data_IF_303929882619
#
_entry.id   IF_303929882619
#
_cell.length_a   1.000
_cell.length_b   1.000
_cell.length_c   1.000
_cell.angle_alpha   90.00
_cell.angle_beta   90.00
_cell.angle_gamma   90.00
#
_symmetry.space_group_name_H-M   'P 1'
#
loop_
_entity.id
_entity.type
_entity.pdbx_description
1 polymer ?
#
# COMPACT_ATOMS: atom_id res chain seq x y z
N UNK A 1 -13.68 -17.73 -12.24
CA UNK A 1 -12.94 -16.21 -12.64
C UNK A 1 -11.78 -16.26 -13.36
N UNK A 2 -11.36 -17.09 -13.92
CA UNK A 2 -10.00 -16.86 -14.90
C UNK A 2 -10.83 -17.08 -16.25
N UNK A 3 -11.75 -17.67 -16.90
CA UNK A 3 -11.78 -18.40 -17.95
C UNK A 3 -12.26 -16.90 -18.99
N UNK A 4 -11.50 -17.38 -20.09
CA UNK A 4 -11.36 -16.24 -21.44
C UNK A 4 -12.55 -16.62 -22.35
N UNK A 5 -13.39 -15.61 -23.04
CA UNK A 5 -13.97 -15.81 -24.20
C UNK A 5 -13.47 -16.03 -25.47
N UNK A 6 -14.02 -16.13 -25.94
CA UNK A 6 -13.56 -16.39 -27.37
C UNK A 6 -12.50 -15.32 -28.33
N UNK A 7 -12.34 -14.29 -27.41
CA UNK A 7 -11.15 -13.04 -28.09
C UNK A 7 -10.73 -13.06 -26.66
N UNK A 8 -10.16 -14.07 -25.71
CA UNK A 8 -9.19 -13.73 -24.93
C UNK A 8 -9.72 -13.20 -23.41
N UNK A 9 -10.96 -12.45 -23.63
CA UNK A 9 -11.56 -11.51 -22.25
C UNK A 9 -11.38 -11.95 -21.09
N UNK A 10 -11.03 -11.78 -20.21
CA UNK A 10 -11.21 -12.54 -18.75
C UNK A 10 -12.60 -11.34 -18.41
N UNK A 11 -13.00 -12.12 -17.02
CA UNK A 11 -14.14 -11.36 -16.38
C UNK A 11 -13.49 -9.79 -15.56
N UNK A 12 -12.41 -9.33 -15.52
CA UNK A 12 -11.67 -8.40 -15.20
C UNK A 12 -11.80 -7.39 -16.53
N UNK A 13 -11.41 -7.94 -17.62
CA UNK A 13 -11.04 -7.11 -19.06
C UNK A 13 -12.73 -6.49 -18.91
N UNK A 14 -13.42 -7.64 -18.79
CA UNK A 14 -15.09 -6.99 -18.84
C UNK A 14 -15.45 -6.09 -17.78
N UNK A 15 -15.25 -6.44 -17.01
CA UNK A 15 -15.55 -5.09 -15.53
C UNK A 15 -14.64 -4.32 -16.20
N UNK A 16 -13.87 -4.00 -16.61
CA UNK A 16 -12.79 -2.67 -17.19
C UNK A 16 -13.21 -2.28 -18.25
N UNK A 17 -14.11 -3.00 -19.47
CA UNK A 17 -14.68 -1.91 -20.80
C UNK A 17 -16.20 -1.40 -19.85
N UNK A 18 -16.85 -2.31 -19.41
CA UNK A 18 -18.26 -1.47 -18.78
C UNK A 18 -18.24 -0.92 -17.78
N UNK A 19 -17.05 -0.14 -17.24
CA UNK A 19 -17.32 0.69 -16.23
C UNK A 19 -17.80 0.20 -15.24
N UNK A 20 -17.85 -1.28 -14.50
CA UNK A 20 -18.16 -1.60 -13.61
C UNK A 20 -17.19 -1.76 -12.23
N UNK A 21 -17.05 -0.62 -11.64
CA UNK A 21 -15.86 -0.23 -10.50
C UNK A 21 -16.30 -1.35 -9.08
N UNK A 22 -17.62 -2.18 -8.92
CA UNK A 22 -17.51 -2.74 -7.81
C UNK A 22 -17.39 -4.22 -8.40
N UNK A 23 -17.34 -4.41 -9.30
CA UNK A 23 -17.14 -5.92 -10.10
C UNK A 23 -15.84 -5.69 -10.10
N UNK A 24 -15.15 -4.99 -10.86
CA UNK A 24 -13.40 -5.17 -10.70
C UNK A 24 -12.74 -5.57 -9.58
N UNK A 25 -13.07 -4.71 -8.56
CA UNK A 25 -12.46 -4.39 -7.30
C UNK A 25 -12.73 -5.81 -6.25
N UNK A 26 -13.98 -6.50 -7.14
CA UNK A 26 -14.53 -7.73 -6.15
C UNK A 26 -13.47 -8.69 -6.80
N UNK A 27 -13.33 -8.59 -8.34
CA UNK A 27 -12.64 -10.26 -8.89
C UNK A 27 -11.38 -9.91 -8.11
N UNK A 28 -10.72 -9.05 -8.33
CA UNK A 28 -9.48 -8.48 -7.83
C UNK A 28 -8.89 -8.97 -6.80
N UNK A 29 -9.85 -8.85 -5.40
CA UNK A 29 -9.49 -9.49 -4.00
C UNK A 29 -9.75 -11.38 -4.63
N UNK A 30 -10.06 -11.85 -5.48
CA UNK A 30 -10.36 -13.18 -5.89
C UNK A 30 -9.12 -13.54 -6.87
N UNK A 31 -8.57 -13.23 -7.43
CA UNK A 31 -7.14 -13.57 -8.74
C UNK A 31 -5.70 -13.72 -7.64
N UNK A 32 -5.54 -14.48 -8.09
CA UNK A 32 -3.95 -14.58 -8.14
C UNK A 32 -3.23 -13.52 -8.99
N UNK A 33 -1.66 -13.59 -8.47
CA UNK A 33 -1.13 -12.82 -9.02
C UNK A 33 -1.17 -12.24 -10.37
N UNK A 34 -0.77 -13.53 -10.73
CA UNK A 34 -0.76 -13.91 -12.19
C UNK A 34 -1.73 -13.68 -13.53
N UNK A 35 -3.35 -13.79 -12.46
CA UNK A 35 -4.39 -13.67 -13.76
C UNK A 35 -4.16 -11.89 -13.84
N UNK A 36 -3.95 -11.06 -12.64
CA UNK A 36 -4.01 -9.52 -13.06
C UNK A 36 -3.43 -8.60 -14.00
N UNK A 37 -2.31 -9.36 -14.45
CA UNK A 37 -1.76 -8.76 -15.64
C UNK A 37 -1.68 -9.43 -16.78
N UNK A 38 -2.82 -10.32 -17.10
CA UNK A 38 -3.28 -11.30 -18.21
C UNK A 38 -3.32 -10.43 -19.55
N UNK A 39 -2.90 -10.59 -20.41
CA UNK A 39 -3.02 -10.38 -22.01
C UNK A 39 -4.43 -10.95 -22.50
N UNK A 40 -5.16 -10.20 -23.61
CA UNK A 40 -5.80 -10.87 -23.77
C UNK A 40 -5.27 -10.96 -25.49
N UNK A 41 -6.06 -11.67 -26.44
CA UNK A 41 -5.87 -11.77 -27.74
C UNK A 41 -4.99 -10.75 -28.55
N UNK A 42 -5.04 -9.30 -28.26
CA UNK A 42 -4.56 -8.00 -28.72
C UNK A 42 -3.31 -7.89 -28.19
N UNK A 43 -3.27 -8.47 -26.86
CA UNK A 43 -1.94 -7.82 -25.90
C UNK A 43 -2.15 -7.40 -24.58
N UNK A 44 -3.58 -6.84 -25.08
CA UNK A 44 -4.01 -5.23 -23.58
C UNK A 44 -3.84 -6.28 -22.53
N UNK A 45 -3.89 -5.03 -21.24
CA UNK A 45 -3.99 -6.19 -19.92
C UNK A 45 -5.28 -5.40 -19.78
N UNK A 46 -6.07 -5.46 -18.28
CA UNK A 46 -7.48 -5.17 -17.95
C UNK A 46 -6.72 -3.77 -17.25
N UNK A 47 -5.87 -3.58 -17.31
CA UNK A 47 -5.03 -2.09 -17.14
C UNK A 47 -5.42 -1.08 -18.31
N UNK A 48 -4.47 -1.43 -19.05
CA UNK A 48 -4.79 -0.76 -20.97
C UNK A 48 -6.14 -0.55 -21.10
N UNK A 49 -6.84 -1.80 -20.51
CA UNK A 49 -8.53 -1.63 -21.53
C UNK A 49 -8.71 -0.26 -20.76
N UNK A 50 -8.44 -0.13 -19.35
CA UNK A 50 -9.63 1.01 -18.73
C UNK A 50 -8.73 1.97 -18.81
N UNK A 51 -7.84 1.90 -18.64
CA UNK A 51 -6.99 3.30 -19.28
C UNK A 51 -7.31 3.88 -21.00
N UNK A 52 -7.21 3.09 -21.49
CA UNK A 52 -7.79 3.57 -22.95
C UNK A 52 -9.52 3.83 -23.00
N UNK A 53 -10.28 3.30 -22.09
CA UNK A 53 -11.47 3.63 -22.04
C UNK A 53 -12.00 4.88 -21.84
N UNK A 54 -10.89 5.32 -20.61
CA UNK A 54 -10.46 6.55 -19.93
C UNK A 54 -10.54 7.54 -20.66
N UNK A 55 -9.00 7.73 -21.79
CA UNK A 55 -8.94 8.25 -22.65
C UNK A 55 -9.65 8.23 -23.44
N UNK A 56 -10.62 7.48 -24.21
CA UNK A 56 -11.32 8.09 -25.28
C UNK A 56 -12.76 8.69 -24.37
N UNK A 57 -13.24 8.58 -23.28
CA UNK A 57 -14.59 9.07 -22.71
C UNK A 57 -14.13 10.64 -22.68
N UNK A 58 -12.59 10.77 -22.30
CA UNK A 58 -12.12 12.17 -21.22
C UNK A 58 -12.24 12.59 -23.31
N UNK A 59 -11.98 12.16 -24.54
CA UNK A 59 -11.62 12.98 -25.80
C UNK A 59 -12.92 12.96 -26.35
N UNK A 60 -13.91 12.20 -25.82
CA UNK A 60 -15.43 12.32 -26.68
C UNK A 60 -15.83 13.00 -25.78
N UNK A 61 -15.90 13.63 -24.22
CA UNK A 61 -16.16 14.93 -23.50
C UNK A 61 -15.94 15.95 -24.04
N UNK A 62 -14.42 16.69 -25.06
CA UNK A 62 -14.03 17.52 -25.11
C UNK A 62 -14.30 17.45 -26.60
N UNK A 63 -14.72 16.50 -27.24
CA UNK A 63 -14.88 17.05 -28.92
C UNK A 63 -16.30 17.91 -29.17
N UNK A 64 -16.38 19.06 -30.01
CA UNK A 64 -17.58 19.91 -30.16
C UNK A 64 -18.73 18.78 -30.58
N UNK A 65 -18.51 17.85 -31.53
CA UNK A 65 -19.01 16.91 -32.38
C UNK A 65 -19.46 15.56 -32.20
N UNK A 66 -19.13 15.58 -30.25
CA UNK A 66 -19.55 14.55 -30.05
C UNK A 66 -21.22 15.13 -29.14
N UNK A 67 -22.57 14.62 -29.12
CA UNK A 67 -23.83 14.48 -28.74
C UNK A 67 -23.70 14.55 -27.27
N UNK A 68 -24.23 15.84 -27.26
CA UNK A 68 -24.55 16.35 -25.34
C UNK A 68 -24.83 14.73 -24.60
N UNK A 69 -25.97 14.19 -24.93
CA UNK A 69 -26.37 12.88 -24.44
C UNK A 69 -25.37 11.65 -24.19
N UNK A 70 -24.52 11.62 -25.09
CA UNK A 70 -22.87 10.82 -24.97
C UNK A 70 -22.20 11.68 -24.15
N UNK A 71 -21.82 12.68 -23.92
CA UNK A 71 -21.12 13.49 -22.99
C UNK A 71 -21.40 13.21 -21.85
N UNK A 72 -22.72 13.28 -21.37
CA UNK A 72 -23.18 13.32 -20.15
C UNK A 72 -23.11 11.62 -19.77
N UNK A 73 -23.14 10.56 -20.36
CA UNK A 73 -22.96 9.35 -20.28
C UNK A 73 -21.30 8.90 -19.96
N UNK A 74 -20.38 9.54 -20.56
CA UNK A 74 -19.12 9.48 -20.46
C UNK A 74 -18.73 10.73 -18.86
N UNK A 75 -18.74 11.64 -19.16
CA UNK A 75 -18.91 12.26 -17.77
C UNK A 75 -19.48 11.60 -16.48
N UNK A 76 -20.15 10.98 -16.49
CA UNK A 76 -20.93 9.78 -15.46
C UNK A 76 -19.82 8.73 -15.24
N UNK A 77 -18.86 7.83 -16.62
CA UNK A 77 -18.83 6.68 -16.72
C UNK A 77 -16.85 7.11 -16.33
N UNK A 78 -16.66 8.28 -16.62
CA UNK A 78 -15.20 8.88 -16.22
C UNK A 78 -14.15 8.67 -15.02
N UNK A 79 -15.46 8.67 -13.59
CA UNK A 79 -14.89 8.16 -12.03
C UNK A 79 -14.91 6.99 -12.20
N UNK A 80 -15.72 6.04 -12.36
CA UNK A 80 -15.62 4.68 -12.67
C UNK A 80 -14.55 3.90 -13.14
N UNK A 81 -14.49 4.75 -14.21
CA UNK A 81 -12.70 4.18 -14.64
C UNK A 81 -11.48 4.31 -14.03
N UNK A 82 -11.55 5.34 -13.30
CA UNK A 82 -10.71 6.19 -12.81
C UNK A 82 -10.58 4.80 -10.97
N UNK A 83 -11.89 4.41 -10.50
CA UNK A 83 -11.69 3.88 -9.55
C UNK A 83 -11.39 2.66 -10.11
N UNK A 84 -11.69 1.93 -11.34
CA UNK A 84 -10.98 0.30 -11.73
C UNK A 84 -9.43 0.42 -11.54
N UNK A 85 -8.93 1.70 -12.51
CA UNK A 85 -7.44 1.85 -12.49
C UNK A 85 -6.82 1.95 -10.92
N UNK A 86 -7.42 2.61 -10.22
CA UNK A 86 -7.11 2.25 -8.56
C UNK A 86 -6.93 1.33 -8.19
N UNK A 87 -8.12 0.43 -8.63
CA UNK A 87 -8.19 -0.93 -7.58
C UNK A 87 -7.40 -2.36 -8.55
N UNK A 88 -7.12 -1.82 -10.09
CA UNK A 88 -6.08 -2.89 -10.21
C UNK A 88 -4.67 -2.37 -10.42
N UNK A 89 -4.18 -0.84 -9.98
CA UNK A 89 -3.26 -0.97 -9.33
C UNK A 89 -2.71 -0.81 -7.92
N UNK A 90 -3.76 -1.07 -6.62
CA UNK A 90 -3.64 -1.61 -5.96
C UNK A 90 -3.20 -3.05 -5.47
N UNK A 91 -4.13 -3.83 -6.75
CA UNK A 91 -3.48 -5.54 -6.68
C UNK A 91 -2.36 -5.79 -7.68
N UNK A 92 -1.44 -4.82 -7.56
CA UNK A 92 -0.55 -4.76 -8.68
C UNK A 92 -0.44 -4.82 -10.13
N UNK A 93 -1.52 -4.50 -10.93
CA UNK A 93 -1.13 -4.20 -12.17
C UNK A 93 0.33 -3.74 -12.27
N UNK A 94 0.26 -3.94 -13.73
CA UNK A 94 1.84 -3.22 -14.03
C UNK A 94 1.29 -2.13 -15.13
N UNK A 95 2.31 -1.20 -14.88
CA UNK A 95 1.82 0.16 -15.62
C UNK A 95 2.85 0.19 -16.63
N UNK A 96 3.87 -0.58 -16.62
CA UNK A 96 4.87 -0.84 -17.59
C UNK A 96 4.28 -1.73 -18.47
N UNK A 97 2.94 -2.49 -18.56
CA UNK A 97 2.33 -3.28 -19.86
C UNK A 97 2.22 -2.25 -20.66
N UNK A 98 1.52 -1.18 -20.32
CA UNK A 98 1.00 0.04 -21.59
C UNK A 98 2.69 0.61 -21.70
N UNK A 99 2.71 -0.33 -23.23
CA UNK A 99 3.83 0.45 -24.58
C UNK A 99 3.53 1.46 -24.66
N UNK A 100 5.05 2.58 -24.01
CA UNK A 100 5.29 3.80 -24.96
C UNK A 100 5.74 3.80 -26.22
N UNK A 101 6.57 2.77 -26.57
CA UNK A 101 6.94 2.10 -28.17
C UNK A 101 6.58 1.12 -27.95
N UNK A 102 5.97 0.31 -29.08
CA UNK A 102 6.17 -1.22 -29.51
C UNK A 102 7.63 -1.28 -29.99
N UNK A 103 8.13 -2.63 -29.15
CA UNK A 103 9.17 -3.14 -28.95
C UNK A 103 10.08 -3.38 -30.65
N UNK A 104 10.89 -2.67 -31.07
CA UNK A 104 11.43 -2.16 -32.34
C UNK A 104 11.60 -3.00 -33.44
N UNK A 105 11.33 -4.24 -33.58
CA UNK A 105 10.54 -5.77 -34.13
C UNK A 105 9.51 -4.91 -35.30
N UNK A 106 8.31 -4.15 -34.78
CA UNK A 106 7.29 -4.29 -35.86
C UNK A 106 7.38 -2.45 -36.37
N UNK A 107 8.70 -2.08 -36.73
CA UNK A 107 8.85 -0.52 -37.08
C UNK A 107 8.12 -0.46 -38.37
N UNK A 108 7.69 -1.17 -38.99
CA UNK A 108 7.18 -0.53 -40.59
C UNK A 108 5.94 -0.04 -40.83
N UNK A 109 5.04 0.01 -40.10
CA UNK A 109 3.74 0.28 -40.41
C UNK A 109 2.80 1.30 -39.40
N UNK A 110 3.72 1.46 -37.26
CA UNK A 110 2.79 2.28 -36.96
C UNK A 110 2.59 3.41 -37.48
N UNK A 111 1.10 4.22 -37.72
CA UNK A 111 0.93 5.69 -37.40
C UNK A 111 1.40 6.70 -35.88
N UNK A 112 2.52 7.61 -36.53
CA UNK A 112 2.17 8.36 -34.89
C UNK A 112 1.00 8.69 -33.79
N UNK A 113 0.33 8.69 -33.94
CA UNK A 113 -1.53 8.90 -33.59
C UNK A 113 -1.40 7.42 -32.75
N UNK A 114 -1.20 6.12 -32.86
CA UNK A 114 -1.43 5.37 -32.17
C UNK A 114 0.23 5.47 -30.40
N UNK A 115 1.01 5.92 -30.95
CA UNK A 115 2.19 6.22 -30.03
C UNK A 115 1.56 7.19 -28.95
N UNK A 116 1.50 8.37 -29.39
CA UNK A 116 0.76 9.68 -28.64
C UNK A 116 -0.48 8.97 -27.67
N UNK A 117 -1.53 8.20 -28.11
CA UNK A 117 -2.87 7.43 -27.75
C UNK A 117 -2.06 6.96 -26.65
N UNK A 118 -1.32 5.80 -26.68
CA UNK A 118 -0.46 4.94 -25.62
C UNK A 118 0.16 5.80 -23.99
N UNK A 119 0.74 6.81 -24.61
CA UNK A 119 1.25 7.64 -23.72
C UNK A 119 0.24 8.76 -23.23
N UNK A 120 -1.06 9.02 -23.35
CA UNK A 120 -1.77 9.64 -22.68
C UNK A 120 -2.36 8.51 -21.86
N UNK A 121 -2.50 7.98 -22.47
CA UNK A 121 -3.20 6.41 -21.09
C UNK A 121 -2.30 5.80 -20.24
N UNK A 122 -1.02 6.01 -20.22
CA UNK A 122 0.07 5.87 -19.70
C UNK A 122 0.31 7.00 -18.03
N UNK A 123 -0.12 8.39 -18.77
CA UNK A 123 -0.27 9.11 -18.34
C UNK A 123 -1.27 9.40 -17.50
N UNK A 124 -2.26 9.04 -17.86
CA UNK A 124 -4.12 9.02 -16.97
C UNK A 124 -3.33 7.83 -16.07
N UNK A 125 -2.82 6.38 -16.11
CA UNK A 125 -2.46 5.67 -15.14
C UNK A 125 -1.98 5.73 -13.99
N UNK A 126 -0.81 6.62 -14.53
CA UNK A 126 0.07 7.42 -13.32
C UNK A 126 -0.09 7.87 -12.25
N UNK A 127 -1.23 9.49 -12.80
CA UNK A 127 -1.49 10.05 -12.31
C UNK A 127 -3.17 9.81 -11.18
N UNK A 128 -3.56 8.50 -12.07
CA UNK A 128 -4.36 7.37 -10.55
C UNK A 128 -3.58 6.67 -9.76
N UNK A 129 -2.06 5.98 -10.02
CA UNK A 129 -1.42 6.00 -8.95
C UNK A 129 -0.68 7.13 -8.12
N UNK A 130 -0.54 7.91 -8.51
CA UNK A 130 -0.18 9.00 -7.28
C UNK A 130 -1.04 8.70 -6.07
N UNK A 131 -2.54 8.84 -7.21
CA UNK A 131 -3.87 8.65 -5.86
C UNK A 131 -3.55 7.78 -5.07
N UNK A 132 -3.14 6.70 -5.59
CA UNK A 132 -2.94 5.39 -4.23
C UNK A 132 -2.13 5.40 -3.41
N UNK A 133 -0.92 5.67 -4.38
CA UNK A 133 0.30 6.38 -2.97
C UNK A 133 0.06 7.01 -2.41
N UNK A 134 -1.08 8.42 -2.25
CA UNK A 134 -1.35 8.97 -0.86
C UNK A 134 -2.16 8.76 -0.43
N UNK A 135 -3.29 8.30 -0.38
CA UNK A 135 -3.99 7.08 -0.28
C UNK A 135 -3.65 6.31 1.02
N UNK A 136 -2.43 5.59 0.49
CA UNK A 136 -2.19 4.42 1.19
C UNK A 136 -1.21 4.53 2.84
N UNK A 137 -1.17 6.08 3.36
CA UNK A 137 -0.37 5.89 4.85
C UNK A 137 -1.56 5.94 5.53
N UNK A 138 -2.46 6.62 5.87
CA UNK A 138 -3.94 6.45 6.85
C UNK A 138 -4.30 4.86 6.61
N UNK A 139 -4.65 3.66 5.84
CA UNK A 139 -4.98 2.64 5.77
C UNK A 139 -3.85 1.70 6.96
N UNK A 140 -2.81 1.60 6.61
CA UNK A 140 -1.46 1.14 6.87
C UNK A 140 -1.79 1.28 8.75
N UNK A 141 -1.90 2.54 9.04
CA UNK A 141 -2.30 3.01 10.43
C UNK A 141 -2.95 2.40 10.71
N UNK A 142 -4.05 2.80 10.50
CA UNK A 142 -5.92 2.30 10.58
C UNK A 142 -5.54 0.56 10.75
N UNK A 143 -5.40 -0.10 10.34
CA UNK A 143 -5.10 -1.45 10.40
C UNK A 143 -4.20 -1.87 11.54
N UNK A 144 -2.68 -1.15 11.61
CA UNK A 144 -1.82 -1.71 12.88
C UNK A 144 -2.90 -1.07 14.22
N UNK A 145 -3.41 -0.03 14.55
CA UNK A 145 -4.66 0.05 15.24
C UNK A 145 -5.79 -0.87 15.55
N UNK A 146 -6.42 -0.81 14.00
CA UNK A 146 -7.02 -1.99 14.74
C UNK A 146 -6.88 -3.54 15.06
N UNK A 147 -5.44 -4.53 14.76
CA UNK A 147 -5.11 -5.48 15.03
C UNK A 147 -4.24 -5.30 16.40
N UNK A 148 -3.76 -3.92 16.57
CA UNK A 148 -3.69 -3.73 18.22
C UNK A 148 -4.72 -3.65 19.25
N UNK A 149 -5.66 -3.35 18.80
CA UNK A 149 -6.93 -3.17 19.78
C UNK A 149 -7.49 -4.39 20.74
N UNK A 150 -7.60 -5.36 20.21
CA UNK A 150 -7.73 -6.53 21.13
C UNK A 150 -6.58 -6.60 22.19
N UNK A 151 -5.45 -6.66 22.10
CA UNK A 151 -4.23 -6.53 22.71
C UNK A 151 -4.17 -5.54 24.08
N UNK A 152 -4.49 -4.18 23.57
CA UNK A 152 -4.77 -2.86 24.23
C UNK A 152 -5.81 -2.71 25.06
N UNK A 153 -7.34 -3.35 25.00
CA UNK A 153 -8.20 -3.38 25.77
C UNK A 153 -7.97 -4.17 26.34
N UNK A 154 -7.47 -5.62 25.90
CA UNK A 154 -7.34 -6.61 27.16
C UNK A 154 -6.25 -6.28 28.37
N UNK A 155 -5.11 -5.75 27.83
CA UNK A 155 -4.54 -5.07 29.08
C UNK A 155 -4.95 -4.27 29.86
N UNK A 156 -5.49 -3.48 28.81
CA UNK A 156 -6.30 -2.09 29.75
C UNK A 156 -7.27 -2.93 31.24
N UNK A 157 -8.12 -3.60 30.52
CA UNK A 157 -8.91 -4.65 31.49
C UNK A 157 -8.03 -5.27 32.76
N UNK A 158 -6.89 -5.97 32.50
CA UNK A 158 -6.49 -6.70 33.46
C UNK A 158 -5.12 -5.80 34.65
N UNK A 159 -5.11 -4.47 33.67
CA UNK A 159 -3.83 -3.85 34.32
C UNK A 159 -4.11 -3.33 36.02
N UNK A 160 -5.48 -2.74 36.28
CA UNK A 160 -6.30 -2.68 37.37
C UNK A 160 -6.66 -4.01 38.24
N UNK A 161 -6.91 -4.69 38.08
CA UNK A 161 -7.42 -6.03 39.22
C UNK A 161 -5.85 -6.79 39.21
N UNK A 162 -4.61 -6.61 38.72
CA UNK A 162 -3.43 -6.95 39.28
C UNK A 162 -3.14 -6.66 40.59
N UNK A 163 -2.88 -7.69 41.67
CA UNK A 163 -2.02 -7.12 43.20
C UNK A 163 -0.74 -6.51 43.13
N UNK A 164 0.29 -6.23 42.68
CA UNK A 164 1.40 -5.13 42.39
C UNK A 164 1.22 -3.73 42.09
N UNK A 165 2.16 -3.30 42.30
CA UNK A 165 2.36 -1.33 42.22
C UNK A 165 2.16 -1.23 40.91
N UNK A 166 1.59 0.22 40.96
CA UNK A 166 0.93 1.18 39.62
C UNK A 166 1.86 0.77 38.24
N UNK A 167 3.69 0.84 39.27
CA UNK A 167 4.70 1.18 37.95
C UNK A 167 4.48 -0.14 37.30
N UNK A 168 4.41 -1.39 37.85
CA UNK A 168 4.14 -2.86 37.48
C UNK A 168 3.05 -3.17 36.84
N UNK A 169 1.94 -2.82 37.15
CA UNK A 169 0.80 -3.43 36.63
C UNK A 169 0.74 -3.08 35.05
N UNK A 170 0.83 -2.32 34.69
CA UNK A 170 0.82 -2.02 33.10
C UNK A 170 1.96 -3.30 32.01
N UNK A 171 2.64 -3.38 32.87
CA UNK A 171 3.96 -4.39 32.43
C UNK A 171 3.60 -5.98 32.10
N UNK A 172 2.80 -6.07 33.81
CA UNK A 172 2.36 -7.48 33.65
C UNK A 172 1.31 -7.19 33.32
N UNK A 173 0.62 -6.68 33.38
CA UNK A 173 -0.88 -6.01 32.45
C UNK A 173 -0.83 -6.53 30.75
N UNK A 174 -0.03 -5.88 30.04
CA UNK A 174 0.70 -6.24 28.92
C UNK A 174 0.87 -7.72 28.50
N UNK A 175 2.23 -7.99 29.23
CA UNK A 175 2.56 -9.40 28.93
C UNK A 175 1.71 -10.40 28.84
N UNK A 176 0.71 -10.05 30.06
CA UNK A 176 -0.31 -11.54 29.99
C UNK A 176 -1.13 -11.28 28.64
N UNK A 177 -1.60 -9.94 28.60
CA UNK A 177 -2.48 -10.13 27.38
C UNK A 177 -1.63 -10.60 25.95
N UNK A 178 -0.37 -10.36 25.52
CA UNK A 178 0.84 -10.81 25.02
C UNK A 178 0.65 -12.36 24.93
N UNK A 179 0.20 -13.48 25.88
CA UNK A 179 -0.24 -14.74 25.84
C UNK A 179 -1.31 -14.62 25.18
N UNK A 180 -1.82 -13.95 25.09
CA UNK A 180 -3.55 -14.22 24.58
C UNK A 180 -4.04 -13.63 22.62
N UNK A 181 -2.54 -13.24 22.66
CA UNK A 181 -2.99 -12.45 21.12
C UNK A 181 -1.82 -13.35 19.98
N UNK A 182 -3.03 -13.43 18.69
CA UNK A 182 -3.53 -14.53 17.82
C UNK A 182 -2.20 -13.37 16.73
N UNK A 183 -1.38 -13.70 16.41
CA UNK A 183 -0.39 -13.12 15.72
C UNK A 183 -0.95 -13.30 14.14
N UNK A 184 -0.89 -14.75 13.98
CA UNK A 184 -1.29 -15.36 12.73
C UNK A 184 -2.50 -14.34 11.97
N UNK A 185 -3.89 -14.10 12.84
CA UNK A 185 -5.18 -13.83 12.63
C UNK A 185 -5.00 -12.06 12.22
N UNK A 186 -3.66 -11.50 13.42
CA UNK A 186 -3.80 -9.90 12.91
C UNK A 186 -2.60 -10.06 11.35
N UNK A 187 -1.42 -10.78 11.50
CA UNK A 187 -0.90 -10.54 9.95
C UNK A 187 -1.48 -10.53 8.87
N UNK A 188 -3.15 -11.62 9.24
CA UNK A 188 -4.02 -11.75 7.83
C UNK A 188 -5.21 -10.46 7.47
N UNK A 189 -5.41 -9.84 9.04
CA UNK A 189 -6.31 -8.93 8.68
C UNK A 189 -5.72 -7.58 8.79
N UNK A 190 -4.20 -7.07 8.80
CA UNK A 190 -3.45 -6.13 8.22
C UNK A 190 -3.15 -6.37 6.89
N UNK A 191 -2.61 -7.43 6.24
CA UNK A 191 -2.36 -7.29 4.71
C UNK A 191 -3.52 -6.98 4.22
N UNK A 192 -4.94 -7.92 4.82
CA UNK A 192 -6.74 -7.64 4.28
C UNK A 192 -6.55 -5.72 3.92
N UNK A 193 -6.61 -4.66 5.19
CA UNK A 193 -7.13 -4.13 5.76
C UNK A 193 -6.32 -2.77 5.16
N UNK A 194 -4.90 -3.33 4.63
CA UNK A 194 -3.83 -1.98 3.73
C UNK A 194 -4.06 -2.02 2.09
N UNK A 195 -4.80 -3.24 1.77
CA UNK A 195 -5.44 -3.00 0.68
C UNK A 195 -4.52 -3.19 -0.90
N UNK A 196 -3.33 -2.96 -0.57
CA UNK A 196 -2.16 -3.15 -1.30
C UNK A 196 -1.77 -4.46 -1.73
N UNK A 197 -1.85 -5.04 -2.84
CA UNK A 197 -1.06 -6.63 -3.24
C UNK A 197 -0.46 -6.83 -4.25
N UNK A 198 0.63 -8.12 -4.56
CA UNK A 198 1.17 -8.26 -5.92
C UNK A 198 2.20 -7.44 -5.73
N UNK A 199 2.31 -6.05 -5.19
CA UNK A 199 3.83 -5.35 -5.85
C UNK A 199 4.94 -5.70 -4.19
N UNK A 200 5.84 -4.58 -4.93
CA UNK A 200 7.62 -5.05 -4.44
C UNK A 200 7.25 -4.07 -2.76
N UNK A 201 6.54 -3.25 -3.34
CA UNK A 201 6.25 -1.86 -2.09
C UNK A 201 4.98 -2.25 -1.25
N UNK A 202 3.84 -3.35 -1.83
CA UNK A 202 2.91 -3.87 -0.85
C UNK A 202 3.56 -4.94 -0.01
N UNK A 203 4.94 -5.77 -0.34
CA UNK A 203 5.49 -6.33 0.61
C UNK A 203 6.10 -5.95 1.22
N UNK A 204 6.86 -4.60 0.87
CA UNK A 204 7.51 -4.22 2.20
C UNK A 204 6.71 -3.56 2.98
N UNK A 205 5.34 -2.72 2.84
CA UNK A 205 4.52 -1.84 3.57
C UNK A 205 4.12 -3.01 4.61
N UNK A 206 4.08 -4.32 3.88
CA UNK A 206 2.88 -5.09 5.21
C UNK A 206 3.95 -5.93 6.02
N UNK A 207 5.69 -6.07 5.64
CA UNK A 207 6.27 -6.63 6.48
C UNK A 207 6.51 -5.62 7.47
N UNK A 208 6.40 -4.40 7.33
CA UNK A 208 6.61 -3.27 7.97
C UNK A 208 5.75 -3.05 9.25
N UNK A 209 4.17 -3.47 9.18
CA UNK A 209 3.11 -3.23 9.89
C UNK A 209 3.04 -4.25 10.72
N UNK A 210 3.25 -5.63 9.96
CA UNK A 210 3.15 -7.27 10.53
C UNK A 210 4.84 -6.81 12.19
N UNK A 211 5.54 -6.35 11.31
CA UNK A 211 7.02 -6.23 12.15
C UNK A 211 6.62 -5.29 13.93
N UNK A 212 5.48 -4.02 13.47
CA UNK A 212 5.28 -3.45 14.54
C UNK A 212 4.70 -3.90 15.20
N UNK A 213 3.70 -4.33 14.61
CA UNK A 213 2.57 -5.05 15.40
C UNK A 213 3.29 -6.26 16.27
N UNK A 214 4.59 -7.20 15.99
CA UNK A 214 5.01 -7.79 16.55
C UNK A 214 5.94 -7.54 17.69
N UNK A 215 6.35 -6.43 17.63
CA UNK A 215 7.36 -5.24 18.12
C UNK A 215 6.56 -4.64 19.16
N UNK A 216 5.65 -4.67 18.86
CA UNK A 216 4.42 -3.34 20.40
C UNK A 216 4.03 -4.81 20.74
N UNK A 217 3.58 -6.02 20.61
CA UNK A 217 3.26 -7.08 21.27
C UNK A 217 4.30 -7.78 22.32
N UNK A 218 5.14 -8.08 21.69
CA UNK A 218 6.51 -8.95 22.60
C UNK A 218 7.51 -8.47 23.12
N UNK A 219 8.05 -6.79 22.59
CA UNK A 219 9.11 -5.81 22.87
C UNK A 219 8.83 -4.78 23.92
N UNK A 220 7.71 -4.58 23.09
CA UNK A 220 7.01 -3.46 23.94
C UNK A 220 6.39 -3.68 25.70
N UNK A 221 6.72 -2.50 26.72
CA UNK A 221 6.10 -3.10 27.76
C UNK A 221 5.15 -2.38 28.30
N UNK A 222 4.49 -1.47 27.63
CA UNK A 222 3.15 -1.35 27.96
C UNK A 222 2.54 0.04 26.50
N UNK A 223 1.46 0.16 26.89
CA UNK A 223 0.83 0.77 25.54
C UNK A 223 1.23 2.24 25.25
N UNK A 224 2.07 2.66 26.16
CA UNK A 224 2.55 4.36 26.27
C UNK A 224 3.93 3.98 25.50
N UNK A 225 4.58 3.19 25.88
CA UNK A 225 5.76 2.88 24.80
C UNK A 225 5.09 2.19 23.45
N UNK A 226 4.03 1.71 22.93
CA UNK A 226 3.72 1.98 21.60
C UNK A 226 3.29 3.00 20.99
N UNK A 227 2.38 3.97 21.61
CA UNK A 227 1.56 5.25 21.18
C UNK A 227 2.88 6.06 20.90
N UNK A 228 3.47 6.07 22.30
CA UNK A 228 4.26 6.98 22.42
C UNK A 228 3.25 8.46 23.92
N UNK A 229 3.73 9.63 23.73
CA UNK A 229 3.23 10.60 24.73
C UNK A 229 3.99 11.79 25.11
N UNK A 230 3.58 11.91 25.85
CA UNK A 230 4.42 13.46 26.64
C UNK A 230 4.73 12.66 28.16
N UNK A 231 5.60 13.38 28.36
CA UNK A 231 5.84 12.96 29.68
C UNK A 231 6.37 14.29 30.90
N UNK A 232 6.07 14.63 31.93
CA UNK A 232 6.51 15.61 32.75
C UNK A 232 7.98 14.87 33.38
N UNK A 233 9.32 15.21 32.62
CA UNK A 233 10.59 15.18 33.07
C UNK A 233 10.97 16.74 33.81
N UNK A 234 10.74 16.65 35.15
CA UNK A 234 10.73 17.93 36.05
C UNK A 234 10.81 18.92 35.77
N UNK A 235 9.20 18.79 35.61
CA UNK A 235 8.02 20.30 35.38
C UNK A 235 7.92 20.24 33.92
N UNK A 236 8.95 19.54 33.04
CA UNK A 236 8.37 19.72 31.27
C UNK A 236 7.79 18.82 31.02
N UNK A 237 6.98 19.18 30.06
CA UNK A 237 6.23 17.98 28.91
C UNK A 237 7.03 17.74 27.59
N UNK A 238 7.91 16.54 27.90
CA UNK A 238 8.62 15.91 26.40
C UNK A 238 7.73 15.35 25.91
N UNK A 239 8.18 15.44 24.81
CA UNK A 239 7.48 14.60 23.78
C UNK A 239 8.31 12.79 24.01
N UNK A 240 7.43 11.91 24.01
CA UNK A 240 7.88 10.48 24.36
C UNK A 240 7.65 10.07 22.75
N UNK A 241 8.93 9.75 21.85
CA UNK A 241 8.56 9.12 20.39
C UNK A 241 7.61 7.85 20.59
N UNK A 242 7.31 7.04 19.70
CA UNK A 242 6.25 6.36 19.04
C UNK A 242 7.30 5.00 19.33
N UNK A 243 7.02 3.59 19.44
CA UNK A 243 7.89 2.60 19.03
C UNK A 243 8.71 2.71 17.77
N UNK A 244 9.83 2.78 18.24
CA UNK A 244 10.96 3.31 16.92
C UNK A 244 11.86 0.92 16.76
N UNK A 245 10.94 0.52 16.29
CA UNK A 245 11.09 -1.00 16.23
C UNK A 245 12.08 -1.29 14.81
N UNK A 246 12.68 -0.41 14.17
CA UNK A 246 13.05 -0.07 12.72
C UNK A 246 14.18 0.59 13.26
N UNK A 247 15.64 0.49 11.99
CA UNK A 247 16.91 0.94 12.21
C UNK A 247 17.11 0.68 10.52
N UNK A 248 18.14 1.66 10.34
CA UNK A 248 19.09 2.07 9.61
C UNK A 248 20.51 1.85 9.53
N UNK A 249 21.11 0.99 8.93
CA UNK A 249 22.14 0.88 8.94
C UNK A 249 22.73 -0.04 9.79
N UNK A 250 22.42 -0.92 10.53
CA UNK A 250 22.63 -1.90 11.43
C UNK A 250 22.39 -1.98 12.85
N UNK A 251 22.90 -2.90 13.39
CA UNK A 251 22.89 -3.16 14.64
C UNK A 251 22.91 -1.67 16.12
N UNK A 252 23.61 -0.73 15.64
CA UNK A 252 24.16 0.53 15.99
C UNK A 252 23.43 1.89 15.14
N UNK A 253 22.42 1.31 14.33
CA UNK A 253 21.72 2.34 13.29
C UNK A 253 20.98 3.14 13.95
N UNK A 254 20.33 4.45 12.69
CA UNK A 254 19.10 5.34 13.59
C UNK A 254 18.11 4.50 13.33
N UNK A 255 17.36 4.64 14.50
CA UNK A 255 15.96 4.08 14.95
C UNK A 255 14.60 5.14 14.27
N UNK A 256 13.73 3.98 13.76
CA UNK A 256 12.98 4.48 12.71
C UNK A 256 11.80 4.21 13.60
N UNK A 257 10.44 4.90 12.94
CA UNK A 257 9.15 4.98 13.54
C UNK A 257 8.32 3.76 12.06
N UNK A 258 7.52 3.77 12.35
CA UNK A 258 6.66 2.88 11.44
C UNK A 258 6.12 3.94 10.01
N UNK A 259 5.74 5.17 10.19
CA UNK A 259 5.31 5.97 9.90
C UNK A 259 6.34 6.49 8.83
N UNK A 260 7.66 6.78 9.51
CA UNK A 260 8.91 6.71 8.37
C UNK A 260 8.97 5.64 7.57
N UNK A 261 8.91 4.32 7.88
CA UNK A 261 9.14 3.37 7.34
C UNK A 261 8.29 3.01 5.81
N UNK A 262 6.72 3.39 6.12
CA UNK A 262 5.74 3.37 5.16
C UNK A 262 6.07 4.56 3.97
N UNK A 263 6.43 6.25 4.72
CA UNK A 263 6.73 7.08 3.88
C UNK A 263 7.42 6.33 3.14
N UNK A 264 9.00 6.59 3.45
CA UNK A 264 10.31 5.63 2.44
C UNK A 264 9.56 4.80 1.76
N UNK A 265 8.76 3.71 1.74
CA UNK A 265 8.01 2.74 0.90
C UNK A 265 7.68 3.43 -0.30
N UNK A 266 6.43 4.38 -0.10
CA UNK A 266 5.99 5.14 -0.57
C UNK A 266 6.42 6.00 -1.49
N UNK A 267 7.34 6.79 -1.25
CA UNK A 267 8.60 7.83 -1.94
C UNK A 267 9.33 7.25 -3.02
N UNK A 268 9.97 5.79 -2.50
CA UNK A 268 10.78 4.73 -3.60
C UNK A 268 9.63 4.23 -4.46
N UNK A 269 8.69 4.04 -4.59
CA UNK A 269 7.55 3.61 -5.29
C UNK A 269 7.54 4.66 -6.54
N UNK A 270 7.30 6.00 -5.65
CA UNK A 270 7.00 7.17 -6.40
C UNK A 270 8.36 7.57 -7.74
N UNK A 271 9.00 7.28 -6.99
CA UNK A 271 10.54 7.85 -7.16
C UNK A 271 10.76 6.91 -8.61
N UNK A 272 10.62 5.46 -8.49
CA UNK A 272 10.08 4.53 -9.91
C UNK A 272 9.63 4.95 -10.90
N UNK A 273 8.77 5.87 -10.46
CA UNK A 273 7.60 6.15 -11.80
C UNK A 273 7.52 7.65 -12.08
N UNK A 274 8.65 8.55 -11.22
CA UNK A 274 8.51 10.30 -11.35
C UNK A 274 7.90 10.30 -10.83
N UNK A 275 6.66 10.13 -10.03
CA UNK A 275 6.15 10.54 -8.99
C UNK A 275 6.15 11.45 -7.99
N UNK A 276 7.37 11.07 -7.46
CA UNK A 276 7.75 11.69 -6.60
C UNK A 276 7.86 13.55 -5.77
N UNK A 277 7.00 14.11 -6.70
CA UNK A 277 6.83 15.17 -6.30
C UNK A 277 5.11 15.25 -6.54
N UNK A 278 4.85 14.33 -7.22
CA UNK A 278 3.34 14.75 -6.63
C UNK A 278 2.37 13.54 -5.50
N UNK A 279 3.56 13.28 -4.45
CA UNK A 279 3.30 13.14 -2.78
C UNK A 279 2.92 14.15 -1.97
N UNK A 280 1.61 14.41 -1.63
CA UNK A 280 0.91 14.72 -0.54
C UNK A 280 -0.27 13.89 0.57
N UNK A 281 0.59 12.93 1.23
CA UNK A 281 -0.14 11.96 1.71
C UNK A 281 -0.53 12.41 3.45
N UNK A 282 -0.13 13.86 3.92
CA UNK A 282 0.12 14.25 5.48
C UNK A 282 0.99 13.29 6.34
N UNK A 283 2.10 12.68 5.29
CA UNK A 283 3.46 12.20 5.77
C UNK A 283 4.31 13.06 5.97
N UNK A 284 5.24 13.19 7.30
CA UNK A 284 6.51 14.21 6.38
C UNK A 284 7.18 14.09 5.24
N UNK A 285 7.31 14.96 4.88
CA UNK A 285 8.39 14.75 3.08
C UNK A 285 10.26 14.71 3.76
N UNK A 286 10.26 15.59 4.80
CA UNK A 286 11.56 14.80 5.87
C UNK A 286 11.97 13.54 5.93
N UNK A 287 11.99 12.42 4.92
CA UNK A 287 12.78 11.15 4.99
C UNK A 287 13.88 11.23 4.22
N UNK A 288 14.97 10.62 5.84
CA UNK A 288 16.36 10.89 5.58
C UNK A 288 16.73 10.07 4.26
N UNK A 289 17.14 10.65 3.06
CA UNK A 289 17.58 9.74 2.07
C UNK A 289 18.37 8.30 2.00
N UNK A 290 17.77 6.95 2.34
CA UNK A 290 18.62 5.96 2.54
C UNK A 290 17.77 5.08 1.94
N UNK A 291 19.16 3.96 1.03
CA UNK A 291 18.33 2.82 0.11
C UNK A 291 17.46 1.93 1.06
N UNK A 292 16.40 1.51 0.78
CA UNK A 292 15.39 0.78 1.10
C UNK A 292 16.21 -0.61 1.78
N UNK A 293 17.63 -1.15 0.74
CA UNK A 293 18.38 -2.33 1.25
C UNK A 293 19.07 -2.17 2.46
N UNK A 294 19.46 -1.10 2.81
CA UNK A 294 19.73 -0.75 4.46
C UNK A 294 18.88 -0.57 5.91
N UNK A 295 17.32 -0.89 5.51
CA UNK A 295 16.28 -0.61 6.43
C UNK A 295 16.00 -1.93 6.76
N UNK A 296 15.66 -2.15 8.20
CA UNK A 296 15.40 -3.94 9.10
C UNK A 296 15.14 -3.31 10.15
N UNK A 297 15.41 -3.97 10.86
CA UNK A 297 15.17 -4.37 12.32
C UNK A 297 15.96 -5.23 13.29
N UNK A 298 16.68 -4.75 14.89
CA UNK A 298 17.23 -5.27 15.37
C UNK A 298 16.38 -6.72 16.20
N UNK A 299 17.03 -7.59 15.97
CA UNK A 299 16.58 -8.73 16.93
C UNK A 299 17.69 -9.29 17.97
N UNK A 300 16.72 -9.10 19.25
CA UNK A 300 17.62 -9.60 20.42
C UNK A 300 17.96 -11.06 20.43
N UNK A 301 18.73 -11.82 20.41
CA UNK A 301 18.53 -13.37 20.75
C UNK A 301 18.75 -13.44 22.37
N UNK A 302 18.07 -14.43 22.52
CA UNK A 302 18.42 -15.67 23.98
C UNK A 302 19.77 -15.08 24.73
N UNK A 303 20.63 -15.26 24.21
CA UNK A 303 22.05 -15.42 24.59
C UNK A 303 22.50 -13.85 24.34
N UNK A 304 21.71 -12.77 24.39
CA UNK A 304 21.55 -11.05 24.46
C UNK A 304 22.07 -10.74 23.16
N UNK A 305 23.01 -11.91 22.19
CA UNK A 305 23.56 -10.88 21.22
C UNK A 305 22.37 -10.55 19.82
N UNK A 306 22.54 -9.40 19.21
CA UNK A 306 21.83 -8.46 18.35
C UNK A 306 21.93 -8.97 16.78
N UNK A 307 21.00 -9.23 15.98
CA UNK A 307 21.32 -9.62 14.63
C UNK A 307 20.31 -8.36 14.28
N UNK A 308 21.04 -7.67 13.14
CA UNK A 308 20.16 -7.26 12.15
C UNK A 308 19.77 -8.05 10.99
N UNK A 309 18.42 -7.82 10.61
CA UNK A 309 17.51 -8.49 9.82
C UNK A 309 16.97 -7.50 8.70
N UNK A 310 17.25 -7.68 7.75
CA UNK A 310 16.75 -6.81 6.45
C UNK A 310 15.64 -6.80 5.90
N UNK A 311 14.69 -5.73 5.66
CA UNK A 311 13.18 -5.73 5.43
C UNK A 311 13.16 -6.24 4.06
N UNK A 312 12.09 -6.99 3.43
CA UNK A 312 11.64 -7.80 2.25
C UNK A 312 12.55 -7.27 0.91
N UNK A 313 12.79 -7.57 0.04
CA UNK A 313 13.48 -6.72 -0.92
C UNK A 313 12.34 -6.91 -2.35
N UNK A 314 12.40 -6.38 -2.91
CA UNK A 314 11.44 -6.25 -4.25
C UNK A 314 12.24 -7.59 -4.76
#
# INVERSE_FOLDING_TARGET
MTAANGIGWTPLQTAALWSSPHVADYVCRKLPADQINRRDNSGDTPLDTAAFELDRCTREVQDPNTPEATKERHRAEIPNYKLIIRSLLRVGADISSIPIEEDRHQRQLVLPEHAAVRRRQRQLALTEYATVLNELGPPVMAAVNAALAPHRSLAALLTPRLAVGPQEAPIVGWRIASYLFDMDAAQEAISEAIGVRHSGMARRVCAAAEHFVRSAVYQASSNREVVGGTADVGGQLVRVPQLQCFVVGGVGGRKMELREVVQRAILDEAAKWGLAGEIDNGFSKDVAVVEWGAVGWVDKGRDGRETFRLMPRT
#
